data_IF_516755575640
#
_entry.id   IF_516755575640
#
_cell.length_a   1.000
_cell.length_b   1.000
_cell.length_c   1.000
_cell.angle_alpha   90.00
_cell.angle_beta   90.00
_cell.angle_gamma   90.00
#
_symmetry.space_group_name_H-M   'P 1'
#
loop_
_entity.id
_entity.type
_entity.pdbx_description
1 polymer ?
#
# COMPACT_ATOMS: atom_id res chain seq x y z
N UNK A 1 1.71 -6.00 -13.22
CA UNK A 1 1.43 -6.73 -12.20
C UNK A 1 1.38 -5.56 -11.13
N UNK A 2 -0.23 -5.47 -10.52
CA UNK A 2 -0.33 -4.50 -9.31
C UNK A 2 0.14 -4.94 -8.49
N UNK A 3 0.84 -4.45 -7.09
CA UNK A 3 1.13 -4.59 -6.14
C UNK A 3 0.75 -3.55 -5.26
N UNK A 4 -0.21 -3.88 -3.92
CA UNK A 4 -0.84 -3.03 -2.82
C UNK A 4 0.76 -2.89 -1.93
N UNK A 5 1.06 -1.82 -1.59
CA UNK A 5 2.30 -1.13 -0.54
C UNK A 5 1.41 -1.20 0.90
N UNK A 6 1.87 -1.64 1.83
CA UNK A 6 1.12 -1.24 2.74
C UNK A 6 2.77 -0.77 4.07
N UNK A 7 2.46 0.44 4.23
CA UNK A 7 3.45 0.78 5.39
C UNK A 7 3.28 0.28 6.65
N UNK A 8 4.07 1.11 7.66
CA UNK A 8 3.90 0.12 9.16
C UNK A 8 2.95 1.46 9.95
N UNK A 9 2.56 2.62 9.44
CA UNK A 9 1.81 3.61 9.81
C UNK A 9 0.34 3.42 9.08
N UNK A 10 -0.29 2.49 9.54
CA UNK A 10 -1.86 2.19 8.84
C UNK A 10 -2.65 3.64 9.27
N UNK A 11 -2.40 4.66 9.41
CA UNK A 11 -2.56 5.92 9.46
C UNK A 11 -1.94 7.37 9.17
N UNK A 12 -1.04 6.79 8.19
CA UNK A 12 -0.28 7.52 7.03
C UNK A 12 -1.09 7.79 6.22
N UNK A 13 -0.78 9.17 5.47
CA UNK A 13 -1.80 9.94 4.44
C UNK A 13 -0.74 10.73 4.01
N UNK A 14 -0.51 10.49 2.84
CA UNK A 14 1.02 11.23 2.13
C UNK A 14 1.40 10.97 1.05
N UNK A 15 1.88 11.52 0.07
CA UNK A 15 3.12 11.04 -1.42
C UNK A 15 4.01 10.38 -0.84
N UNK A 16 5.09 9.40 -1.04
CA UNK A 16 6.10 8.76 -1.01
C UNK A 16 6.28 8.22 -2.64
N UNK A 17 7.57 8.52 -2.91
CA UNK A 17 8.35 8.56 -4.47
C UNK A 17 7.23 9.10 -5.78
N UNK A 18 6.66 9.91 -5.83
CA UNK A 18 5.05 10.22 -6.48
C UNK A 18 3.56 9.09 -6.19
N UNK A 19 3.82 8.22 -5.15
CA UNK A 19 2.58 7.29 -4.97
C UNK A 19 1.84 7.81 -3.66
N UNK A 20 0.38 8.06 -4.08
CA UNK A 20 -0.30 8.22 -3.20
C UNK A 20 -0.30 6.99 -2.13
N UNK A 21 -0.23 7.16 -0.69
CA UNK A 21 -0.73 6.21 0.20
C UNK A 21 -1.73 6.90 1.27
N UNK A 22 -2.81 6.19 1.33
CA UNK A 22 -3.63 6.11 1.89
C UNK A 22 -4.21 5.41 3.08
N UNK A 23 -4.17 5.75 4.37
CA UNK A 23 -4.48 4.89 5.52
C UNK A 23 -3.09 4.01 5.42
N UNK A 24 -2.31 4.12 4.88
CA UNK A 24 -0.64 3.35 4.92
C UNK A 24 -0.57 1.98 3.81
N UNK A 25 -1.17 2.59 2.82
CA UNK A 25 -1.38 1.60 2.08
C UNK A 25 -1.70 2.21 0.08
N UNK A 26 -0.80 2.01 -0.43
CA UNK A 26 -0.80 2.41 -1.54
C UNK A 26 -0.86 1.41 -2.98
N UNK A 27 -1.09 1.30 -4.04
CA UNK A 27 -0.85 0.77 -5.13
C UNK A 27 -0.03 1.24 -6.19
N UNK A 28 0.72 0.20 -6.70
CA UNK A 28 1.99 0.62 -7.67
C UNK A 28 1.73 -0.78 -8.78
N UNK A 29 2.20 -0.18 -10.05
CA UNK A 29 2.05 -1.13 -10.96
C UNK A 29 2.94 -1.36 -11.47
N UNK A 30 4.02 -1.32 -11.09
CA UNK A 30 5.83 -1.71 -11.23
C UNK A 30 6.99 -2.23 -10.16
N UNK A 31 7.35 -3.07 -10.88
CA UNK A 31 8.31 -4.25 -9.54
C UNK A 31 9.21 -3.55 -9.06
N UNK A 32 9.63 -2.38 -9.71
CA UNK A 32 10.97 -1.57 -9.17
C UNK A 32 10.24 -0.82 -7.88
N UNK A 33 9.15 -0.31 -7.90
CA UNK A 33 8.54 0.42 -6.59
C UNK A 33 8.54 -0.25 -5.77
N UNK A 34 8.04 -1.89 -6.10
CA UNK A 34 7.54 -3.10 -4.90
C UNK A 34 9.13 -2.92 -4.05
N UNK A 35 10.08 -3.87 -5.00
CA UNK A 35 11.06 -3.65 -4.77
C UNK A 35 12.09 -2.55 -3.80
N UNK A 36 11.85 -1.62 -4.03
CA UNK A 36 12.00 -0.03 -3.41
C UNK A 36 11.62 0.17 -2.06
N UNK A 37 10.19 -0.06 -2.27
CA UNK A 37 9.21 0.12 -0.83
C UNK A 37 9.48 -0.89 0.23
N UNK A 38 9.55 -2.28 0.11
CA UNK A 38 10.11 -3.52 0.68
C UNK A 38 11.83 -3.55 1.28
N UNK A 39 12.24 -3.22 0.59
CA UNK A 39 13.86 -2.97 1.04
C UNK A 39 14.28 -1.55 1.09
N UNK A 40 14.17 -0.45 0.94
CA UNK A 40 14.88 0.88 1.27
C UNK A 40 13.57 1.44 2.47
N UNK A 41 12.48 1.50 2.55
CA UNK A 41 11.75 1.79 3.42
C UNK A 41 11.19 0.58 4.58
N UNK A 42 11.28 -1.04 4.30
CA UNK A 42 10.94 -1.58 5.12
C UNK A 42 9.19 -1.95 5.02
N UNK A 43 8.67 -1.18 4.06
CA UNK A 43 6.91 -1.72 3.94
C UNK A 43 7.29 -2.87 3.52
N UNK A 44 5.36 -4.00 3.50
CA UNK A 44 4.83 -5.27 2.87
C UNK A 44 4.38 -4.82 1.80
N UNK A 45 4.67 -5.68 0.88
CA UNK A 45 4.50 -5.50 -1.40
C UNK A 45 3.00 -6.66 -0.63
N UNK A 46 1.98 -6.46 -1.44
CA UNK A 46 1.12 -7.71 -1.81
C UNK A 46 0.55 -7.45 -3.21
N UNK A 47 1.05 -8.83 -4.06
CA UNK A 47 0.63 -8.92 -5.57
C UNK A 47 -1.20 -8.79 -5.49
N UNK A 48 -0.98 -7.97 -6.34
CA UNK A 48 -2.64 -7.91 -6.62
C UNK A 48 -2.79 -8.38 -7.52
N UNK A 49 -3.51 -9.62 -7.80
CA UNK A 49 -3.91 -10.47 -8.50
C UNK A 49 -5.45 -10.33 -8.73
N UNK A 50 -5.68 -10.04 -10.21
CA UNK A 50 -7.32 -9.52 -10.47
C UNK A 50 -8.35 -10.76 -10.42
N UNK A 51 -8.71 -11.81 -9.49
CA UNK A 51 -9.50 -12.32 -9.23
C UNK A 51 -10.00 -11.46 -7.65
N UNK A 52 -11.13 -10.45 -7.98
CA UNK A 52 -12.30 -10.28 -7.43
C UNK A 52 -11.68 -10.64 -5.79
N UNK A 53 -11.33 -9.36 -4.46
CA UNK A 53 -11.63 -9.75 -3.37
C UNK A 53 -11.77 -8.24 -2.86
N UNK A 54 -12.91 -7.38 -2.19
CA UNK A 54 -12.57 -6.94 -1.15
C UNK A 54 -12.20 -7.00 0.05
N UNK A 55 -11.97 -6.20 1.00
CA UNK A 55 -11.56 -6.27 2.35
C UNK A 55 -10.03 -6.21 2.15
N UNK A 56 -9.43 -4.54 2.78
CA UNK A 56 -9.18 -4.36 4.24
C UNK A 56 -9.41 -2.58 4.24
N UNK A 57 -10.61 -2.07 4.44
CA UNK A 57 -10.62 -0.64 5.17
C UNK A 57 -10.77 -0.98 6.35
N UNK A 58 -9.62 -0.48 7.61
CA UNK A 58 -9.85 0.08 8.56
C UNK A 58 -10.80 0.48 8.93
N UNK A 59 -11.86 0.64 9.29
CA UNK A 59 -13.13 0.60 10.01
C UNK A 59 -12.46 2.03 11.31
N UNK A 60 -12.89 3.11 11.01
CA UNK A 60 -12.75 3.84 12.54
C UNK A 60 -14.43 5.02 12.27
N UNK A 61 -15.00 4.59 12.29
CA UNK A 61 -16.27 5.21 13.00
C UNK A 61 -16.24 5.13 14.29
N UNK A 62 -15.98 6.20 15.02
CA UNK A 62 -16.93 6.58 16.23
C UNK A 62 -16.14 7.56 17.17
N UNK A 63 -17.15 8.70 17.03
CA UNK A 63 -17.33 9.89 17.85
C UNK A 63 -18.33 10.52 17.59
#
# INVERSE_FOLDING_TARGET
MKYRIMTPNKIYNGVTEGILFTNGEATVEEDWLKNLFTRDYGYTAEEIKEETSEEKKPTTVKK
#
